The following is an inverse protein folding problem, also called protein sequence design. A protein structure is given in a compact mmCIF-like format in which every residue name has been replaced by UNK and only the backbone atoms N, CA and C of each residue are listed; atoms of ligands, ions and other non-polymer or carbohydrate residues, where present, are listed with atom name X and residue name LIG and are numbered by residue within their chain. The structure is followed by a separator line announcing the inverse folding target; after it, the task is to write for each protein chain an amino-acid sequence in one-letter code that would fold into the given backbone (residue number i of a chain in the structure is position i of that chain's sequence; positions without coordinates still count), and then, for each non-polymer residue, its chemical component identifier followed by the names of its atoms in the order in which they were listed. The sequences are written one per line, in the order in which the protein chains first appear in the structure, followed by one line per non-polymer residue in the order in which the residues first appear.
data_IF_562560880045
#
_entry.id   IF_562560880045
#
_cell.length_a   1.000
_cell.length_b   1.000
_cell.length_c   1.000
_cell.angle_alpha   90.00
_cell.angle_beta   90.00
_cell.angle_gamma   90.00
#
_symmetry.space_group_name_H-M   'P 1'
#
loop_
_entity.id
_entity.type
_entity.pdbx_description
1 polymer ?
#
# COMPACT_ATOMS: atom_id res chain seq x y z
N UNK A 1 2.14 -18.36 -6.83
CA UNK A 1 2.70 -17.34 -7.29
C UNK A 1 3.50 -16.27 -6.78
N UNK A 2 2.82 -15.69 -5.14
CA UNK A 2 3.91 -14.72 -4.96
C UNK A 2 5.66 -15.20 -4.93
N UNK A 3 5.43 -16.23 -3.79
CA UNK A 3 6.93 -16.50 -4.07
C UNK A 3 7.57 -17.06 -5.08
N UNK A 4 7.05 -17.00 -6.26
CA UNK A 4 7.68 -17.75 -7.65
C UNK A 4 8.61 -16.21 -7.83
N UNK A 5 7.94 -14.88 -7.80
CA UNK A 5 8.48 -14.01 -8.39
C UNK A 5 9.24 -13.36 -7.19
N UNK A 6 9.12 -13.78 -5.77
CA UNK A 6 9.79 -13.32 -4.92
C UNK A 6 11.15 -12.82 -5.26
N UNK A 7 11.97 -11.66 -4.87
CA UNK A 7 12.82 -11.30 -5.25
C UNK A 7 13.52 -11.29 -6.58
N UNK A 8 12.71 -11.29 -7.43
CA UNK A 8 12.73 -11.68 -9.31
C UNK A 8 12.84 -9.94 -9.46
N UNK A 9 12.18 -8.81 -8.91
CA UNK A 9 12.23 -7.61 -9.53
C UNK A 9 10.59 -7.70 -10.24
N UNK A 10 9.91 -8.80 -10.23
CA UNK A 10 8.82 -8.87 -11.07
C UNK A 10 7.44 -8.94 -9.66
N UNK A 11 6.35 -8.16 -9.94
CA UNK A 11 4.94 -8.33 -9.16
C UNK A 11 4.16 -9.26 -9.66
N UNK A 12 3.22 -9.71 -9.25
CA UNK A 12 2.34 -10.24 -9.04
C UNK A 12 1.32 -9.93 -9.02
N UNK A 13 0.30 -9.81 -9.85
CA UNK A 13 -1.17 -8.87 -10.29
C UNK A 13 -2.35 -9.85 -10.00
N UNK A 14 -2.94 -9.19 -9.19
CA UNK A 14 -4.70 -9.63 -8.49
C UNK A 14 -5.07 -9.47 -10.04
N UNK A 15 -6.35 -9.94 -10.70
CA UNK A 15 -6.95 -10.05 -11.41
C UNK A 15 -8.08 -9.04 -11.19
N UNK A 16 -8.42 -8.68 -12.49
CA UNK A 16 -9.66 -7.79 -12.62
C UNK A 16 -11.08 -8.57 -12.33
N UNK A 17 -12.35 -7.50 -11.98
CA UNK A 17 -13.47 -8.19 -12.43
C UNK A 17 -14.31 -7.75 -13.56
N UNK A 18 -14.82 -8.58 -14.14
CA UNK A 18 -15.73 -8.42 -15.64
C UNK A 18 -17.05 -7.66 -15.09
N UNK A 19 -17.64 -7.25 -13.91
CA UNK A 19 -18.76 -6.62 -13.31
C UNK A 19 -18.18 -5.54 -13.25
N UNK A 20 -18.55 -4.95 -14.69
CA UNK A 20 -18.81 -3.57 -14.72
C UNK A 20 -19.33 -1.99 -13.98
N UNK A 21 -19.04 -1.48 -13.76
CA UNK A 21 -19.84 0.13 -13.13
C UNK A 21 -21.06 1.02 -14.22
N UNK A 22 -21.45 0.20 -15.26
CA UNK A 22 -21.85 0.77 -16.24
C UNK A 22 -23.82 0.79 -15.85
N UNK A 23 -24.37 1.50 -16.64
CA UNK A 23 -26.44 1.06 -16.70
C UNK A 23 -26.50 1.77 -15.95
N UNK A 24 -27.83 1.29 -15.38
CA UNK A 24 -28.47 1.91 -14.06
C UNK A 24 -27.91 2.19 -12.73
N UNK A 25 -27.73 3.20 -12.19
CA UNK A 25 -27.20 3.58 -10.60
C UNK A 25 -27.22 2.53 -9.91
N UNK A 26 -28.53 1.80 -9.79
CA UNK A 26 -28.46 0.82 -8.84
C UNK A 26 -27.38 -0.64 -8.92
N UNK A 27 -27.28 -0.85 -10.69
CA UNK A 27 -26.27 -1.71 -10.75
C UNK A 27 -24.51 -1.01 -11.21
N UNK A 28 -24.70 0.22 -10.90
CA UNK A 28 -23.36 0.76 -11.05
C UNK A 28 -22.50 0.58 -9.38
N UNK A 29 -23.72 0.97 -8.87
CA UNK A 29 -23.17 0.82 -6.87
C UNK A 29 -22.98 -0.51 -6.91
N UNK A 30 -23.70 -1.59 -7.14
CA UNK A 30 -23.56 -3.03 -6.96
C UNK A 30 -22.08 -3.54 -7.59
N UNK A 31 -21.95 -2.57 -8.88
CA UNK A 31 -19.94 -3.21 -9.43
C UNK A 31 -19.25 -2.41 -8.80
N UNK A 32 -19.46 -1.34 -8.52
CA UNK A 32 -18.63 -0.79 -6.94
C UNK A 32 -17.97 -1.61 -6.28
N UNK A 33 -19.50 -1.78 -5.07
CA UNK A 33 -19.32 -2.70 -3.95
C UNK A 33 -17.87 -3.68 -4.08
N UNK A 34 -19.05 -4.46 -5.55
CA UNK A 34 -17.92 -5.96 -6.01
C UNK A 34 -16.47 -5.53 -5.90
N UNK A 35 -16.20 -4.46 -6.61
CA UNK A 35 -15.13 -4.08 -7.01
C UNK A 35 -14.31 -3.67 -5.90
N UNK A 36 -14.66 -2.43 -5.34
CA UNK A 36 -13.77 -2.30 -3.97
C UNK A 36 -13.58 -3.29 -3.26
N UNK A 37 -14.22 -4.54 -2.92
CA UNK A 37 -14.00 -5.41 -2.33
C UNK A 37 -12.92 -6.52 -2.77
N UNK A 38 -12.73 -6.70 -3.81
CA UNK A 38 -12.06 -7.14 -4.67
C UNK A 38 -10.16 -6.41 -4.35
N UNK A 39 -10.43 -5.34 -5.18
CA UNK A 39 -9.01 -4.37 -4.66
C UNK A 39 -8.70 -4.41 -3.46
N UNK A 40 -9.63 -4.22 -2.28
CA UNK A 40 -9.00 -4.14 -0.80
C UNK A 40 -8.54 -5.66 -0.28
N UNK A 41 -9.24 -6.58 -1.05
CA UNK A 41 -8.86 -8.32 -0.38
C UNK A 41 -7.30 -8.70 -1.67
N UNK A 42 -7.15 -7.79 -2.59
CA UNK A 42 -5.96 -7.51 -3.21
C UNK A 42 -4.59 -7.13 -2.35
N UNK A 43 -4.94 -6.01 -1.89
CA UNK A 43 -4.27 -5.32 -1.06
C UNK A 43 -3.97 -6.12 0.05
N UNK A 44 -5.43 -6.35 0.84
CA UNK A 44 -4.71 -7.32 2.25
C UNK A 44 -3.89 -8.37 1.82
N UNK A 45 -3.64 -8.90 0.57
CA UNK A 45 -3.05 -10.23 0.37
C UNK A 45 -1.53 -9.71 -0.13
N UNK A 46 -1.23 -8.15 -0.55
CA UNK A 46 0.29 -8.46 -0.68
C UNK A 46 0.26 -8.27 -2.25
N UNK A 47 -1.14 -8.27 -2.74
CA UNK A 47 -0.75 -7.80 -4.49
C UNK A 47 -1.54 -6.38 -4.70
N UNK A 48 -0.71 -5.71 -4.90
CA UNK A 48 -0.19 -4.16 -4.93
C UNK A 48 -0.56 -3.51 -6.24
N UNK A 49 -0.25 -4.68 -7.44
CA UNK A 49 -0.37 -4.27 -9.21
C UNK A 49 -2.27 -4.82 -9.24
N UNK A 50 -2.68 -4.00 -9.90
CA UNK A 50 -4.14 -4.29 -10.60
C UNK A 50 -4.03 -3.65 -11.73
N UNK A 51 -4.95 -4.28 -12.78
CA UNK A 51 -5.70 -3.70 -14.35
C UNK A 51 -6.94 -3.82 -13.83
N UNK A 52 -7.45 -2.62 -14.61
CA UNK A 52 -8.86 -2.56 -14.50
C UNK A 52 -9.68 -2.95 -16.10
N UNK A 53 -10.66 -3.20 -16.19
CA UNK A 53 -10.84 -3.68 -17.54
C UNK A 53 -12.02 -1.75 -18.18
N UNK A 54 -12.14 -1.18 -17.06
CA UNK A 54 -12.93 -0.06 -17.72
C UNK A 54 -12.69 1.06 -17.02
N UNK A 55 -12.88 2.48 -17.63
CA UNK A 55 -12.53 3.24 -16.79
C UNK A 55 -12.92 4.09 -15.70
N UNK A 56 -14.25 4.17 -15.77
CA UNK A 56 -15.43 3.39 -14.33
C UNK A 56 -14.48 2.75 -13.01
N UNK A 57 -14.23 1.55 -13.28
CA UNK A 57 -13.86 0.92 -12.13
C UNK A 57 -12.81 1.68 -11.06
N UNK A 58 -11.77 2.99 -11.97
CA UNK A 58 -10.82 3.69 -11.50
C UNK A 58 -11.37 4.48 -10.03
N UNK A 59 -12.72 4.99 -9.92
CA UNK A 59 -13.07 5.71 -8.69
C UNK A 59 -13.01 4.64 -7.61
N UNK A 60 -13.11 2.84 -7.92
CA UNK A 60 -13.04 2.51 -7.10
C UNK A 60 -11.76 1.79 -6.60
N UNK A 61 -10.77 1.90 -7.51
CA UNK A 61 -9.04 1.29 -7.46
C UNK A 61 -8.50 2.20 -6.38
N UNK A 62 -8.82 3.86 -6.78
CA UNK A 62 -8.21 4.82 -6.41
C UNK A 62 -8.92 5.17 -4.95
N UNK A 63 -10.27 5.22 -4.67
CA UNK A 63 -10.96 5.56 -3.31
C UNK A 63 -10.52 4.39 -2.60
N UNK A 64 -10.57 3.37 -2.45
CA UNK A 64 -10.10 1.37 -2.13
C UNK A 64 -8.82 1.81 -1.80
N UNK A 65 -7.63 2.15 -2.39
CA UNK A 65 -6.19 2.08 -2.49
C UNK A 65 -5.64 3.07 -1.41
N UNK A 66 -6.44 4.25 -1.44
CA UNK A 66 -6.29 5.25 -0.83
C UNK A 66 -6.55 5.21 0.55
N UNK A 67 -7.93 4.88 0.88
CA UNK A 67 -8.90 4.06 1.79
C UNK A 67 -7.49 3.37 2.80
N UNK A 68 -7.09 2.35 1.95
CA UNK A 68 -6.25 1.08 1.99
C UNK A 68 -5.20 1.68 3.04
N UNK A 69 -4.17 2.44 2.73
CA UNK A 69 -3.22 3.14 3.01
C UNK A 69 -2.95 4.08 3.93
N UNK A 70 -4.13 5.19 3.88
CA UNK A 70 -4.16 5.91 5.04
C UNK A 70 -5.01 4.92 6.23
N UNK A 71 -5.74 4.11 6.19
CA UNK A 71 -6.14 3.09 7.58
C UNK A 71 -4.73 2.77 8.09
N UNK A 72 -3.96 1.98 7.57
CA UNK A 72 -2.79 1.55 7.89
C UNK A 72 -1.85 2.36 8.32
N UNK A 73 -1.91 3.11 7.94
CA UNK A 73 -0.45 4.48 8.12
C UNK A 73 -0.55 4.77 9.59
N UNK A 74 -1.10 5.07 10.65
CA UNK A 74 -0.78 4.88 11.97
C UNK A 74 -0.58 4.26 12.53
N UNK A 75 -1.27 2.53 12.61
CA UNK A 75 -0.44 1.83 12.88
C UNK A 75 1.14 1.31 12.35
N UNK A 76 1.40 1.32 11.19
CA UNK A 76 2.96 1.22 10.54
C UNK A 76 3.79 2.01 11.06
N UNK A 77 3.44 3.72 11.38
CA UNK A 77 4.10 4.34 11.49
C UNK A 77 4.67 4.75 13.24
N UNK A 78 3.34 3.79 13.77
CA UNK A 78 3.64 4.00 15.63
C UNK A 78 4.95 2.62 15.61
N UNK A 79 4.39 1.80 15.04
CA UNK A 79 5.46 0.30 15.22
C UNK A 79 6.92 0.87 14.30
N UNK A 80 6.99 1.43 13.47
CA UNK A 80 8.68 2.32 12.79
C UNK A 80 8.47 2.47 13.65
N UNK A 81 8.47 3.63 14.48
CA UNK A 81 9.18 4.73 15.82
C UNK A 81 9.58 3.58 16.91
N UNK A 82 8.13 2.59 17.13
CA UNK A 82 8.95 1.80 18.24
C UNK A 82 10.11 1.30 17.69
N UNK A 83 10.13 0.48 16.60
CA UNK A 83 11.09 -0.19 16.25
C UNK A 83 12.36 0.88 16.37
N UNK A 84 12.51 2.19 15.56
CA UNK A 84 14.26 3.19 15.85
C UNK A 84 14.38 3.51 17.07
N UNK A 85 12.88 3.56 17.97
CA UNK A 85 13.99 4.10 19.69
C UNK A 85 14.48 2.48 20.26
N UNK A 86 13.99 1.25 20.18
CA UNK A 86 14.38 0.20 20.43
C UNK A 86 15.52 -0.16 19.94
N UNK A 87 16.36 0.27 18.16
CA UNK A 87 17.35 0.43 17.94
C UNK A 87 18.03 1.38 18.39
N UNK A 88 17.98 2.34 18.92
CA UNK A 88 18.37 3.47 20.03
C UNK A 88 19.02 3.01 20.87
N UNK A 89 18.39 1.89 21.59
CA UNK A 89 18.29 1.70 23.00
C UNK A 89 19.38 0.18 23.20
N UNK A 90 19.78 0.01 21.70
CA UNK A 90 20.68 -1.18 21.82
C UNK A 90 19.94 -2.73 21.44
N UNK A 91 18.80 -2.56 21.32
CA UNK A 91 17.71 -3.89 21.62
C UNK A 91 17.77 -3.88 19.76
N UNK A 92 18.17 -5.12 19.44
CA UNK A 92 18.20 -5.96 17.83
C UNK A 92 16.70 -6.41 17.57
N UNK A 93 16.17 -5.31 16.91
CA UNK A 93 14.81 -6.26 16.54
C UNK A 93 14.90 -6.66 14.91
N UNK A 94 14.05 -7.63 14.17
CA UNK A 94 14.16 -8.03 13.09
C UNK A 94 14.23 -6.85 12.12
N UNK A 95 15.43 -6.77 11.33
CA UNK A 95 15.31 -5.75 10.11
C UNK A 95 14.13 -6.01 8.71
N UNK A 96 13.55 -7.43 8.83
CA UNK A 96 12.72 -7.38 7.92
C UNK A 96 11.24 -6.80 8.24
N UNK A 97 11.12 -6.40 9.37
CA UNK A 97 9.81 -6.18 10.15
C UNK A 97 9.90 -4.15 9.70
N UNK A 98 10.98 -3.55 9.82
CA UNK A 98 11.06 -2.10 9.52
C UNK A 98 11.21 -2.05 7.64
N UNK A 99 12.25 -3.23 6.77
CA UNK A 99 11.72 -2.91 5.83
C UNK A 99 10.01 -3.29 5.35
N UNK A 100 9.50 -4.05 5.96
CA UNK A 100 8.00 -3.87 5.63
C UNK A 100 7.00 -3.03 6.04
N UNK A 101 7.33 -2.65 7.31
CA UNK A 101 6.37 -1.35 7.54
C UNK A 101 6.92 0.18 7.51
N UNK A 102 8.54 0.53 6.71
CA UNK A 102 8.43 1.35 5.61
C UNK A 102 8.35 1.29 3.96
N UNK A 103 8.24 0.01 3.69
CA UNK A 103 7.81 -0.16 2.50
C UNK A 103 5.84 0.16 2.34
N UNK A 104 5.07 -0.07 3.56
CA UNK A 104 3.95 0.21 3.45
C UNK A 104 3.96 1.67 3.48
N UNK A 105 4.38 2.11 3.69
CA UNK A 105 4.38 4.19 4.57
C UNK A 105 4.70 4.77 2.60
N UNK A 106 6.15 4.06 2.49
CA UNK A 106 6.34 4.71 0.84
C UNK A 106 5.41 4.50 0.00
N UNK A 107 4.52 3.10 -0.05
CA UNK A 107 3.73 2.60 -1.05
C UNK A 107 2.41 4.11 -0.90
N UNK A 108 2.22 4.10 0.66
CA UNK A 108 0.87 5.34 0.69
C UNK A 108 1.31 6.58 -0.27
N UNK A 109 2.81 7.05 0.58
CA UNK A 109 3.38 8.29 -1.07
C UNK A 109 3.54 8.25 -1.93
N UNK A 110 3.64 6.64 -2.76
CA UNK A 110 4.18 6.90 -4.24
C UNK A 110 3.21 7.11 -5.28
N UNK A 111 1.45 6.40 -4.07
CA UNK A 111 0.24 6.47 -5.15
C UNK A 111 -0.46 7.91 -4.57
N UNK A 112 0.21 8.79 -3.83
CA UNK A 112 -0.71 10.07 -3.53
C UNK A 112 -1.66 9.75 -2.50
N UNK A 113 -1.99 8.61 -1.65
CA UNK A 113 -2.66 8.52 -0.41
C UNK A 113 -2.75 9.30 0.22
N UNK A 114 -1.26 9.07 0.90
CA UNK A 114 -0.86 10.38 1.85
C UNK A 114 0.19 10.76 1.04
N UNK A 115 0.07 12.50 2.01
CA UNK A 115 1.56 13.20 1.30
C UNK A 115 3.03 13.10 2.30
N UNK A 116 3.91 13.71 2.58
CA UNK A 116 4.89 13.63 3.32
C UNK A 116 4.63 14.58 4.76
N UNK A 117 3.79 15.32 4.79
CA UNK A 117 3.18 16.30 5.45
C UNK A 117 2.41 15.49 6.91
N UNK A 118 1.43 15.11 6.28
CA UNK A 118 1.09 13.93 6.80
C UNK A 118 1.51 13.12 7.66
N UNK A 119 2.60 12.02 6.50
CA UNK A 119 3.49 10.92 7.29
C UNK A 119 4.38 11.31 8.26
N UNK A 120 4.93 12.51 8.17
CA UNK A 120 5.61 13.41 9.47
C UNK A 120 4.73 13.46 10.64
N UNK A 121 3.55 13.91 10.54
CA UNK A 121 2.43 14.41 11.49
C UNK A 121 2.35 13.09 12.17
N UNK A 122 2.55 11.67 12.29
CA UNK A 122 2.22 10.39 12.60
C UNK A 122 3.86 10.32 13.78
N UNK A 123 4.98 10.95 13.47
CA UNK A 123 6.16 10.55 13.89
C UNK A 123 6.90 9.50 13.54
N UNK A 124 6.64 9.04 12.07
CA UNK A 124 7.26 8.17 11.43
C UNK A 124 7.99 8.97 10.52
N UNK A 125 9.70 8.37 10.46
CA UNK A 125 10.79 9.50 10.14
C UNK A 125 10.95 9.82 8.28
N UNK A 126 11.45 10.82 7.80
CA UNK A 126 11.52 11.45 6.80
C UNK A 126 11.62 10.00 5.44
N UNK A 127 10.94 10.46 4.13
CA UNK A 127 10.79 9.63 3.19
C UNK A 127 12.31 9.22 2.78
N UNK A 128 12.93 9.82 3.17
CA UNK A 128 14.63 9.48 2.79
C UNK A 128 15.39 8.35 3.74
N UNK A 129 14.41 8.32 4.83
CA UNK A 129 15.04 7.30 6.13
C UNK A 129 14.01 6.08 5.78
N UNK A 130 12.90 6.30 5.29
CA UNK A 130 11.94 5.21 4.76
C UNK A 130 12.34 4.21 3.70
N UNK A 131 13.19 5.11 2.58
CA UNK A 131 13.87 4.40 1.77
C UNK A 131 15.09 3.57 1.92
N UNK A 132 15.66 3.85 2.51
CA UNK A 132 17.02 3.08 3.40
C UNK A 132 16.17 2.06 4.46
N UNK A 133 16.12 2.25 5.05
CA UNK A 133 14.65 1.31 5.42
C UNK A 133 14.53 -0.14 4.78
N UNK A 134 13.47 0.47 3.78
CA UNK A 134 13.29 -0.30 2.98
C UNK A 134 14.34 -0.68 1.81
N UNK A 135 15.25 -0.36 1.80
CA UNK A 135 16.21 -0.86 0.31
C UNK A 135 16.06 -0.28 -0.77
N UNK A 136 15.42 0.63 -0.69
CA UNK A 136 15.42 1.53 -1.83
C UNK A 136 16.96 2.22 -2.69
N UNK A 137 16.83 2.26 -3.37
CA UNK A 137 18.02 2.69 -4.04
C UNK A 137 17.39 4.69 -4.50
N UNK A 138 17.89 5.48 -4.59
CA UNK A 138 17.73 6.93 -5.08
C UNK A 138 17.27 6.39 -6.46
N UNK A 139 15.81 6.65 -7.35
CA UNK A 139 15.54 6.57 -8.28
C UNK A 139 14.30 5.44 -8.30
N UNK A 140 13.85 4.50 -7.49
CA UNK A 140 12.95 3.17 -7.77
C UNK A 140 11.69 3.71 -7.39
N UNK A 141 11.18 5.38 -7.36
CA UNK A 141 9.78 5.72 -7.14
C UNK A 141 9.33 5.60 -8.45
#
# INVERSE_FOLDING_TARGET
MQVAVAGTGAHAVDGSTNVLPVGPRRQVHAAWQVHAWLVRRALERGFYQGWDLHPAQLVTRYTTTYAFFRSALPAAAGRLAAYLDRSTAGVLDEPATARALATVVLRGLDCGAVDDAEVQATGAPPRSDLDKLAGRRPGDA
#
